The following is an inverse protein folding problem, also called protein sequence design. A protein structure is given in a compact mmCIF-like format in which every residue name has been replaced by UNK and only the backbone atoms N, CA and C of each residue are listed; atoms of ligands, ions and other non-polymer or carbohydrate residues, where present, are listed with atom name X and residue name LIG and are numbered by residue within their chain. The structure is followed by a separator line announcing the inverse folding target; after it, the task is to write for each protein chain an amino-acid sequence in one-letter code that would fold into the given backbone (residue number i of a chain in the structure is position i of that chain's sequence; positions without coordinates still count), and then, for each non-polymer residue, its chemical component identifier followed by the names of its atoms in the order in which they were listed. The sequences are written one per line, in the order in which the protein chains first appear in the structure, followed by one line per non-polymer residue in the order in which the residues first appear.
data_IF_096866816797
#
_entry.id   IF_096866816797
#
_cell.length_a   1.000
_cell.length_b   1.000
_cell.length_c   1.000
_cell.angle_alpha   90.00
_cell.angle_beta   90.00
_cell.angle_gamma   90.00
#
_symmetry.space_group_name_H-M   'P 1'
#
loop_
_entity.id
_entity.type
_entity.pdbx_description
1 polymer ?
#
# COMPACT_ATOMS: atom_id res chain seq x y z
N UNK A 1 -18.96 -20.34 -16.79
CA UNK A 1 -19.00 -19.37 -16.38
C UNK A 1 -17.35 -19.28 -15.36
N UNK A 2 -16.16 -19.10 -15.29
CA UNK A 2 -14.60 -18.72 -14.80
C UNK A 2 -15.04 -17.65 -14.09
N UNK A 3 -14.65 -17.78 -13.06
CA UNK A 3 -15.08 -16.19 -12.13
C UNK A 3 -13.30 -15.62 -12.53
N UNK A 4 -13.05 -14.65 -12.64
CA UNK A 4 -11.54 -14.12 -12.59
C UNK A 4 -11.03 -14.74 -10.85
N UNK A 5 -10.17 -15.39 -10.67
CA UNK A 5 -9.60 -15.33 -9.72
C UNK A 5 -8.59 -14.57 -9.77
N UNK A 6 -9.04 -13.29 -8.90
CA UNK A 6 -8.35 -11.86 -8.17
C UNK A 6 -7.32 -12.77 -7.50
N UNK A 7 -6.27 -11.42 -7.84
CA UNK A 7 -4.61 -12.58 -7.03
C UNK A 7 -5.19 -12.56 -5.95
N UNK A 8 -4.65 -14.15 -5.36
CA UNK A 8 -4.84 -14.16 -3.85
C UNK A 8 -3.46 -13.28 -3.58
N UNK A 9 -3.97 -12.38 -2.40
CA UNK A 9 -2.60 -12.06 -1.63
C UNK A 9 -2.77 -12.70 -0.19
N UNK A 10 -2.59 -13.70 -0.37
CA UNK A 10 -2.84 -14.47 1.11
C UNK A 10 -4.52 -14.45 0.99
N UNK A 11 -4.35 -14.58 2.25
CA UNK A 11 -5.98 -14.61 2.93
C UNK A 11 -6.68 -13.11 2.51
N UNK A 12 -6.08 -12.00 2.06
CA UNK A 12 -6.61 -10.59 1.69
C UNK A 12 -6.93 -10.69 0.56
N UNK A 13 -8.10 -9.56 0.26
CA UNK A 13 -7.81 -9.05 -1.08
C UNK A 13 -8.02 -7.80 -1.34
N UNK A 14 -7.82 -7.73 -3.08
CA UNK A 14 -6.57 -6.17 -3.06
C UNK A 14 -7.65 -5.28 -2.81
N UNK A 15 -8.47 -5.27 -2.80
CA UNK A 15 -9.34 -4.20 -2.26
C UNK A 15 -9.38 -4.02 -0.77
N UNK A 16 -9.36 -4.51 0.13
CA UNK A 16 -8.92 -5.07 1.59
C UNK A 16 -8.21 -4.58 1.75
N UNK A 17 -6.73 -4.84 1.18
CA UNK A 17 -5.20 -4.28 1.32
C UNK A 17 -5.41 -2.99 1.31
N UNK A 18 -6.30 -2.38 -0.49
CA UNK A 18 -6.13 -1.19 -0.50
C UNK A 18 -7.26 -0.13 0.61
N UNK A 19 -8.00 -0.65 1.09
CA UNK A 19 -9.13 -0.18 2.28
C UNK A 19 -8.01 0.44 3.61
N UNK A 20 -7.27 -1.12 3.70
CA UNK A 20 -6.63 -0.65 4.97
C UNK A 20 -5.72 0.70 4.78
N UNK A 21 -5.26 0.42 3.41
CA UNK A 21 -3.73 1.39 3.32
C UNK A 21 -4.46 2.87 3.49
N UNK A 22 -5.90 3.35 2.86
CA UNK A 22 -6.52 4.25 2.62
C UNK A 22 -6.84 4.78 4.25
N UNK A 23 -7.24 3.89 5.27
CA UNK A 23 -7.65 4.27 6.34
C UNK A 23 -7.01 4.79 7.37
N UNK A 24 -5.39 4.29 7.57
CA UNK A 24 -4.38 4.42 7.69
C UNK A 24 -3.71 5.72 7.52
N UNK A 25 -3.69 6.56 5.99
CA UNK A 25 -2.90 7.00 5.90
C UNK A 25 -3.67 8.09 5.32
N UNK A 26 -5.45 8.06 5.31
CA UNK A 26 -5.98 8.82 4.92
C UNK A 26 -6.01 10.60 5.86
N UNK A 27 -5.67 10.26 7.32
CA UNK A 27 -5.35 11.17 8.13
C UNK A 27 -4.21 12.08 7.54
N UNK A 28 -3.37 11.69 7.04
CA UNK A 28 -2.08 12.59 5.72
C UNK A 28 -2.26 13.73 5.19
N UNK A 29 -3.52 13.09 4.47
CA UNK A 29 -3.89 14.15 3.14
C UNK A 29 -4.71 15.16 3.48
N UNK A 30 -4.97 15.89 2.72
CA UNK A 30 -6.46 17.10 2.59
C UNK A 30 -7.46 16.46 2.83
N UNK A 31 -8.46 17.22 3.30
CA UNK A 31 -9.73 16.03 3.18
C UNK A 31 -10.33 16.18 2.36
N UNK A 32 -10.09 17.12 1.22
CA UNK A 32 -10.28 16.89 -0.46
C UNK A 32 -9.53 15.92 -1.21
N UNK A 33 -8.71 14.29 -0.34
CA UNK A 33 -8.36 13.32 -0.96
C UNK A 33 -9.12 12.72 -1.64
N UNK A 34 -8.76 12.04 -3.20
CA UNK A 34 -9.23 11.57 -3.75
C UNK A 34 -8.62 9.94 -3.49
N UNK A 35 -8.85 8.92 -3.84
CA UNK A 35 -8.10 7.47 -3.81
C UNK A 35 -8.50 6.61 -5.08
N UNK A 36 -7.73 6.22 -5.96
CA UNK A 36 -8.07 5.30 -6.70
C UNK A 36 -7.54 3.71 -6.59
N UNK A 37 -8.36 3.42 -5.95
CA UNK A 37 -8.23 1.79 -5.41
C UNK A 37 -8.32 0.83 -6.82
N UNK A 38 -8.84 1.09 -7.58
CA UNK A 38 -8.77 -0.02 -9.12
C UNK A 38 -7.72 0.15 -9.31
N UNK A 39 -6.17 1.04 -9.46
CA UNK A 39 -5.43 1.15 -9.83
C UNK A 39 -4.46 1.36 -8.87
N UNK A 40 -4.99 0.45 -7.81
CA UNK A 40 -4.06 0.65 -6.59
C UNK A 40 -2.59 -0.80 -7.01
N UNK A 41 -1.61 -0.73 -6.41
CA UNK A 41 -0.67 -1.28 -6.94
C UNK A 41 -0.21 -2.56 -5.69
N UNK A 42 0.02 -3.48 -5.40
CA UNK A 42 0.58 -4.16 -4.72
C UNK A 42 1.24 -5.32 -5.13
N UNK A 43 2.67 -5.34 -4.22
CA UNK A 43 3.76 -5.73 -4.17
C UNK A 43 3.38 -6.95 -3.12
N UNK A 44 4.17 -8.04 -3.70
CA UNK A 44 4.48 -8.94 -2.06
C UNK A 44 6.13 -8.99 -2.03
N UNK A 45 6.27 -8.81 -0.86
CA UNK A 45 7.21 -8.26 -0.22
C UNK A 45 8.43 -9.86 0.48
N UNK A 46 9.29 -9.54 0.30
CA UNK A 46 10.71 -10.59 0.99
C UNK A 46 10.79 -10.99 2.26
N UNK A 47 10.25 -9.46 2.94
CA UNK A 47 10.46 -9.43 4.40
C UNK A 47 8.85 -9.26 4.91
N UNK A 48 9.15 -8.87 5.95
CA UNK A 48 7.49 -8.86 6.62
C UNK A 48 7.73 -7.44 7.05
N UNK A 49 6.07 -6.60 7.31
CA UNK A 49 5.12 -7.15 7.07
C UNK A 49 5.28 -8.15 5.16
N UNK A 50 4.35 -8.39 5.01
CA UNK A 50 4.36 -9.08 3.10
C UNK A 50 3.88 -8.79 2.46
N UNK A 51 2.95 -7.46 2.51
CA UNK A 51 2.71 -6.63 1.21
C UNK A 51 2.64 -6.07 1.32
N UNK A 52 3.30 -5.29 0.06
CA UNK A 52 3.20 -3.33 -0.40
C UNK A 52 2.47 -3.58 -1.39
N UNK A 53 1.33 -2.30 -0.55
CA UNK A 53 0.17 -1.86 -0.79
C UNK A 53 0.55 -0.03 -1.56
N UNK A 54 0.51 0.42 -2.54
CA UNK A 54 0.85 1.46 -3.26
C UNK A 54 -0.53 1.69 -3.63
N UNK A 55 -1.45 2.94 -3.30
CA UNK A 55 -2.65 3.34 -3.16
C UNK A 55 -2.53 4.62 -4.42
N UNK A 56 -2.78 4.87 -5.57
CA UNK A 56 -2.88 6.79 -5.86
C UNK A 56 -3.63 7.00 -5.24
N UNK A 57 -3.41 8.28 -5.31
CA UNK A 57 -4.32 9.49 -4.35
C UNK A 57 -4.01 10.92 -5.01
N UNK A 58 -4.93 11.58 -5.10
CA UNK A 58 -4.65 13.17 -5.69
C UNK A 58 -5.01 13.82 -4.58
N UNK A 59 -4.56 14.60 -4.41
CA UNK A 59 -5.22 15.95 -2.77
C UNK A 59 -4.49 17.41 -3.53
N UNK A 60 -5.37 18.14 -3.41
CA UNK A 60 -5.15 19.65 -3.55
C UNK A 60 -4.84 20.16 -5.39
N UNK A 61 -4.95 19.15 -6.11
CA UNK A 61 -4.72 19.18 -7.57
C UNK A 61 -2.92 18.61 -7.46
N UNK A 62 -2.29 18.03 -6.72
CA UNK A 62 -1.04 16.92 -6.82
C UNK A 62 -1.69 15.53 -6.96
N UNK A 63 -1.29 14.91 -7.51
CA UNK A 63 -0.67 13.46 -7.70
C UNK A 63 0.02 13.19 -6.16
N UNK A 64 -0.68 12.05 -5.59
CA UNK A 64 -0.09 11.21 -4.21
C UNK A 64 -0.16 9.81 -4.59
N UNK A 65 0.52 9.43 -3.47
CA UNK A 65 0.46 8.01 -3.63
C UNK A 65 0.55 7.95 -1.96
N UNK A 66 -0.42 6.52 -1.53
CA UNK A 66 -0.56 5.62 0.04
C UNK A 66 0.27 4.72 -0.16
N UNK A 67 1.53 4.63 0.82
CA UNK A 67 2.30 3.15 0.80
C UNK A 67 1.78 2.68 2.38
N UNK A 68 1.70 1.41 2.21
CA UNK A 68 1.58 0.84 3.03
C UNK A 68 2.17 -1.16 3.20
N UNK A 69 2.57 -0.92 4.44
CA UNK A 69 2.85 -2.48 4.65
C UNK A 69 2.15 -3.52 5.24
N UNK A 70 1.82 -4.04 4.93
CA UNK A 70 0.24 -4.83 5.67
C UNK A 70 0.74 -6.30 5.56
N UNK A 71 0.58 -6.89 7.01
CA UNK A 71 0.49 -8.49 7.03
C UNK A 71 -0.80 -9.02 7.83
N UNK A 72 -0.57 -9.87 8.36
CA UNK A 72 -1.12 -10.53 9.69
C UNK A 72 -2.27 -11.41 8.35
N UNK A 73 -3.33 -11.09 8.72
CA UNK A 73 -5.22 -11.71 8.11
C UNK A 73 -5.76 -10.63 8.12
N UNK A 74 -6.57 -10.92 7.42
CA UNK A 74 -7.87 -9.95 6.84
C UNK A 74 -8.50 -9.54 8.72
N UNK A 75 -8.59 -10.85 9.15
CA UNK A 75 -9.29 -10.41 10.52
C UNK A 75 -8.49 -9.55 11.44
N UNK A 76 -7.43 -9.96 11.23
CA UNK A 76 -6.55 -9.19 12.35
C UNK A 76 -5.24 -8.29 11.45
N UNK A 77 -5.47 -7.27 10.81
CA UNK A 77 -4.39 -7.02 9.69
C UNK A 77 -3.61 -5.88 10.42
N UNK A 78 -2.17 -6.25 10.10
CA UNK A 78 -1.24 -5.39 10.65
C UNK A 78 -0.20 -4.81 9.95
N UNK A 79 -0.50 -3.20 9.75
CA UNK A 79 0.01 -2.34 9.02
C UNK A 79 1.42 -1.80 9.83
N UNK A 80 2.97 -1.99 9.20
CA UNK A 80 3.61 -1.43 10.15
C UNK A 80 4.47 -0.19 9.33
N UNK A 81 4.29 0.05 8.82
CA UNK A 81 4.43 1.25 7.99
C UNK A 81 3.16 2.01 7.12
N UNK A 82 2.86 3.22 7.11
CA UNK A 82 1.89 3.66 6.48
C UNK A 82 2.19 5.28 6.13
N UNK A 83 2.65 5.86 5.00
CA UNK A 83 2.99 7.02 5.04
C UNK A 83 2.38 7.58 3.42
N UNK A 84 1.75 8.45 3.29
CA UNK A 84 1.54 9.25 2.14
C UNK A 84 2.66 10.07 1.82
N UNK A 85 2.87 9.82 0.26
CA UNK A 85 4.05 10.52 -0.60
C UNK A 85 3.25 11.58 -1.68
N UNK A 86 3.52 12.48 -1.73
CA UNK A 86 3.52 13.46 -3.02
C UNK A 86 4.46 13.35 -3.85
N UNK A 87 5.29 12.56 -4.07
CA UNK A 87 6.64 12.41 -4.77
C UNK A 87 6.45 10.75 -5.17
N UNK A 88 6.75 11.06 -6.82
CA UNK A 88 6.62 9.83 -7.93
C UNK A 88 7.93 9.00 -7.00
N UNK A 89 7.30 7.67 -7.14
CA UNK A 89 8.55 6.44 -6.97
C UNK A 89 8.76 5.98 -7.45
N UNK A 90 10.04 6.23 -7.64
CA UNK A 90 10.52 5.57 -8.83
C UNK A 90 10.87 3.75 -8.56
N UNK A 91 10.95 3.21 -9.42
CA UNK A 91 10.80 1.55 -9.57
C UNK A 91 11.62 1.07 -8.77
N UNK A 92 12.92 1.70 -8.78
CA UNK A 92 14.23 0.83 -7.73
C UNK A 92 13.39 1.19 -6.42
N UNK A 93 12.91 2.53 -5.80
CA UNK A 93 12.71 2.56 -4.43
C UNK A 93 11.58 1.42 -4.01
N UNK A 94 10.02 1.60 -4.98
CA UNK A 94 9.25 0.42 -4.69
C UNK A 94 10.25 -1.23 -5.08
N UNK A 95 10.91 -1.22 -5.44
CA UNK A 95 12.03 -2.29 -5.07
C UNK A 95 12.86 -2.66 -3.80
N UNK A 96 13.48 -1.64 -3.66
CA UNK A 96 14.22 -1.11 -2.11
C UNK A 96 13.15 -1.65 -1.00
N UNK A 97 11.89 -1.06 -1.16
CA UNK A 97 10.61 -1.44 -0.38
C UNK A 97 10.12 -2.62 -0.03
N UNK A 98 10.41 -3.50 -1.49
CA UNK A 98 9.93 -4.81 -1.33
C UNK A 98 11.20 -5.41 -0.53
N UNK A 99 12.23 -4.94 -0.75
CA UNK A 99 13.24 -5.83 -0.32
C UNK A 99 13.62 -5.60 1.33
N UNK A 100 12.23 -4.55 1.40
CA UNK A 100 12.84 -4.02 3.15
C UNK A 100 14.16 -3.10 3.30
N UNK A 101 14.86 -2.86 2.12
CA UNK A 101 15.33 -1.83 2.06
C UNK A 101 15.37 -0.08 2.68
N UNK A 102 15.70 0.58 3.45
CA UNK A 102 15.23 1.84 4.01
C UNK A 102 14.05 1.53 5.21
N UNK A 103 13.38 0.99 5.87
CA UNK A 103 12.72 0.39 6.58
C UNK A 103 13.38 0.54 8.31
N UNK A 104 14.62 0.96 8.32
CA UNK A 104 15.78 2.00 9.47
C UNK A 104 16.86 0.84 10.22
N UNK A 105 18.25 0.41 8.99
CA UNK A 105 19.05 0.31 9.61
C UNK A 105 19.23 0.90 10.68
N UNK A 106 18.67 0.37 12.06
CA UNK A 106 19.59 0.51 13.45
C UNK A 106 20.26 -0.14 13.74
N UNK A 107 21.34 -0.42 13.56
CA UNK A 107 22.76 -1.53 14.02
C UNK A 107 22.05 -1.78 15.68
#
# INVERSE_FOLDING_TARGET
PTAPTSPAFGDFTGEQLAQICIDDTRSTFNPDVTFDIEDTRIERRTVTPEWLVIVPARTGGLDARSLCTIGGTPASPVVEMASGSIEDLPEEQIQRLIRGENEGTNP
#
